data_IF_769812585908
#
_entry.id   IF_769812585908
#
_cell.length_a   1.000
_cell.length_b   1.000
_cell.length_c   1.000
_cell.angle_alpha   90.00
_cell.angle_beta   90.00
_cell.angle_gamma   90.00
#
_symmetry.space_group_name_H-M   'P 1'
#
loop_
_entity.id
_entity.type
_entity.pdbx_description
1 polymer ?
#
# COMPACT_ATOMS: atom_id res chain seq x y z
N UNK A 1 5.56 6.37 -14.66
CA UNK A 1 6.60 6.53 -13.47
C UNK A 1 5.83 6.64 -11.94
N UNK A 2 6.84 6.10 -11.14
CA UNK A 2 6.34 6.25 -9.59
C UNK A 2 6.96 6.57 -8.92
N UNK A 3 6.75 6.98 -7.55
CA UNK A 3 7.95 7.07 -6.06
C UNK A 3 6.90 6.21 -5.50
N UNK A 4 8.18 5.75 -4.73
CA UNK A 4 8.20 4.25 -3.26
C UNK A 4 8.46 4.99 -2.43
N UNK A 5 7.61 5.37 -1.16
CA UNK A 5 7.58 5.49 0.36
C UNK A 5 7.85 4.31 1.13
N UNK A 6 8.67 4.10 1.71
CA UNK A 6 8.35 3.00 2.20
C UNK A 6 9.33 3.48 4.21
N UNK A 7 8.87 2.71 5.32
CA UNK A 7 9.17 3.08 6.28
C UNK A 7 11.34 2.17 6.19
N UNK A 8 11.55 3.06 7.26
CA UNK A 8 12.80 3.23 7.26
C UNK A 8 13.67 1.49 8.45
N UNK A 9 13.24 0.91 7.54
CA UNK A 9 13.17 -0.69 8.12
C UNK A 9 14.15 -1.58 7.17
N UNK A 10 14.16 -2.88 7.86
CA UNK A 10 13.90 -4.09 6.63
C UNK A 10 13.08 -4.40 6.09
N UNK A 11 11.79 -4.37 6.42
CA UNK A 11 10.21 -4.78 6.37
C UNK A 11 10.35 -3.69 5.19
N UNK A 12 10.40 -2.71 5.36
CA UNK A 12 10.04 -1.34 4.24
C UNK A 12 11.28 -1.40 3.10
N UNK A 13 12.46 -1.23 3.02
CA UNK A 13 13.33 -2.10 2.36
C UNK A 13 13.35 -2.71 1.05
N UNK A 14 12.66 -4.70 1.69
CA UNK A 14 12.33 -5.39 1.42
C UNK A 14 10.82 -5.27 0.31
N UNK A 15 9.86 -4.43 1.03
CA UNK A 15 8.62 -4.34 0.06
C UNK A 15 9.09 -3.24 -1.37
N UNK A 16 9.68 -2.06 -0.37
CA UNK A 16 10.15 -1.06 -1.96
C UNK A 16 10.87 -1.73 -3.15
N UNK A 17 11.71 -2.38 -2.65
CA UNK A 17 12.85 -3.32 -3.67
C UNK A 17 11.62 -4.45 -4.46
N UNK A 18 10.98 -4.84 -4.18
CA UNK A 18 9.78 -5.99 -4.73
C UNK A 18 9.22 -5.10 -5.50
N UNK A 19 8.52 -4.44 -5.23
CA UNK A 19 8.08 -2.94 -6.20
C UNK A 19 8.57 -2.40 -7.62
N UNK A 20 9.89 -2.31 -6.65
CA UNK A 20 10.66 -1.70 -7.65
C UNK A 20 11.15 -2.13 -9.13
N UNK A 21 11.63 -3.81 -8.54
CA UNK A 21 12.13 -4.56 -9.79
C UNK A 21 11.03 -5.27 -10.48
N UNK A 22 9.42 -5.23 -9.73
CA UNK A 22 8.22 -5.47 -10.49
C UNK A 22 8.17 -4.77 -11.50
N UNK A 23 7.97 -2.93 -11.07
CA UNK A 23 7.55 -1.82 -11.86
C UNK A 23 8.94 -1.86 -13.09
N UNK A 24 9.90 -2.07 -12.28
CA UNK A 24 10.65 -1.67 -13.83
C UNK A 24 10.75 -2.91 -14.86
N UNK A 25 10.40 -4.53 -14.55
CA UNK A 25 10.50 -5.53 -15.41
C UNK A 25 9.48 -5.22 -16.39
N UNK A 26 7.99 -4.71 -15.62
CA UNK A 26 7.06 -4.58 -16.88
C UNK A 26 6.79 -2.64 -17.60
N UNK A 27 8.41 -2.66 -17.30
CA UNK A 27 8.85 -0.69 -18.23
C UNK A 27 8.18 0.26 -17.35
N UNK A 28 8.15 0.08 -16.47
CA UNK A 28 7.92 1.78 -15.31
C UNK A 28 9.17 2.00 -15.24
N UNK A 29 9.35 3.22 -14.68
CA UNK A 29 10.25 4.13 -14.48
C UNK A 29 10.13 4.22 -12.96
N UNK A 30 10.90 4.30 -11.77
CA UNK A 30 11.18 4.69 -10.80
C UNK A 30 11.79 6.18 -10.53
N UNK A 31 11.07 6.94 -9.73
CA UNK A 31 12.06 8.15 -10.26
C UNK A 31 12.13 8.82 -9.03
N UNK A 32 11.61 8.49 -7.70
CA UNK A 32 12.60 8.50 -6.90
C UNK A 32 12.38 6.99 -5.44
N UNK A 33 12.73 6.61 -4.50
CA UNK A 33 12.66 5.87 -3.42
C UNK A 33 13.06 6.28 -2.25
N UNK A 34 11.83 6.75 -1.32
CA UNK A 34 12.47 7.72 -0.76
C UNK A 34 11.64 6.71 0.83
N UNK A 35 13.03 6.86 1.68
CA UNK A 35 12.45 6.20 3.06
C UNK A 35 12.13 7.02 3.87
N UNK A 36 10.97 6.71 5.02
CA UNK A 36 10.76 7.66 6.27
C UNK A 36 10.79 7.24 7.88
N UNK A 37 11.32 7.34 8.53
CA UNK A 37 11.24 6.78 9.97
C UNK A 37 11.13 7.78 10.87
N UNK A 38 11.16 7.82 12.33
CA UNK A 38 10.58 8.25 12.99
C UNK A 38 11.27 9.99 13.35
N UNK A 39 12.43 9.82 12.98
CA UNK A 39 12.97 11.30 13.35
C UNK A 39 12.87 12.03 11.66
N UNK A 40 12.27 11.74 10.38
CA UNK A 40 12.02 11.55 9.10
C UNK A 40 10.69 12.81 9.52
N UNK A 41 11.04 13.97 8.98
CA UNK A 41 10.00 15.50 8.79
C UNK A 41 9.35 14.86 7.55
N UNK A 42 8.32 14.03 7.25
CA UNK A 42 7.23 13.84 6.30
C UNK A 42 7.38 14.46 4.99
N UNK A 43 6.80 16.33 6.09
CA UNK A 43 6.42 17.45 4.84
C UNK A 43 7.93 17.87 3.99
N UNK A 44 9.07 17.51 4.88
CA UNK A 44 10.23 17.83 4.17
C UNK A 44 10.50 16.78 3.28
N UNK A 45 10.14 15.25 3.28
CA UNK A 45 10.23 14.08 2.59
C UNK A 45 9.59 14.30 1.37
N UNK A 46 8.08 14.56 1.97
CA UNK A 46 6.85 15.05 0.22
C UNK A 46 7.68 16.07 -0.52
N UNK A 47 7.66 17.05 0.27
CA UNK A 47 8.25 18.62 -0.59
C UNK A 47 9.49 18.33 -1.60
N UNK A 48 10.33 17.28 -1.02
CA UNK A 48 11.68 17.15 -2.32
C UNK A 48 11.26 16.06 -3.04
N UNK A 49 10.42 15.11 -2.78
CA UNK A 49 10.11 13.76 -3.80
C UNK A 49 9.47 14.68 -4.73
N UNK A 50 8.43 15.72 -4.27
CA UNK A 50 7.54 16.07 -5.50
C UNK A 50 8.17 17.63 -6.20
N UNK A 51 9.70 17.62 -5.93
CA UNK A 51 10.01 19.01 -6.00
C UNK A 51 9.20 20.04 -5.95
N UNK A 52 9.08 20.26 -4.80
CA UNK A 52 8.05 21.42 -4.23
C UNK A 52 8.91 22.62 -3.81
N UNK A 53 9.93 22.13 -3.10
CA UNK A 53 11.57 23.08 -3.27
C UNK A 53 11.99 23.50 -3.83
N UNK A 54 12.01 22.75 -5.13
CA UNK A 54 12.85 23.05 -6.18
C UNK A 54 12.06 24.04 -7.07
N UNK A 55 10.63 24.10 -6.79
CA UNK A 55 9.46 25.34 -7.86
C UNK A 55 9.54 26.80 -6.78
N UNK A 56 9.90 26.75 -5.08
CA UNK A 56 9.88 27.61 -4.94
C UNK A 56 10.95 28.40 -4.64
N UNK A 57 12.24 27.54 -4.74
CA UNK A 57 13.73 27.83 -4.94
C UNK A 57 13.76 28.73 -6.40
N UNK A 58 13.10 27.96 -7.71
CA UNK A 58 13.07 28.93 -8.98
C UNK A 58 12.42 30.44 -8.56
N UNK A 59 11.29 30.23 -7.95
CA UNK A 59 10.13 31.77 -7.91
C UNK A 59 11.59 32.41 -7.08
N UNK A 60 12.06 31.92 -6.01
CA UNK A 60 13.14 32.89 -5.36
C UNK A 60 14.25 33.71 -6.04
N UNK A 61 14.53 32.58 -7.19
CA UNK A 61 15.52 33.08 -7.90
C UNK A 61 15.45 34.01 -8.77
N UNK A 62 14.14 34.07 -9.44
CA UNK A 62 13.83 34.45 -10.52
C UNK A 62 13.21 36.05 -9.73
N UNK A 63 12.58 36.06 -8.45
CA UNK A 63 12.12 37.29 -7.91
C UNK A 63 13.40 38.03 -7.12
N UNK A 64 14.52 37.53 -7.21
CA UNK A 64 15.58 38.00 -6.86
C UNK A 64 16.12 38.99 -7.94
N UNK A 65 16.29 38.13 -9.33
CA UNK A 65 16.75 38.69 -10.27
C UNK A 65 16.13 39.89 -10.79
N UNK A 66 14.36 40.04 -10.66
CA UNK A 66 13.64 41.01 -11.05
C UNK A 66 13.35 42.02 -10.50
N UNK A 67 14.18 42.01 -9.08
CA UNK A 67 13.79 43.15 -8.22
C UNK A 67 12.31 43.40 -7.15
N UNK A 68 11.36 42.25 -7.88
CA UNK A 68 10.36 42.54 -7.35
C UNK A 68 9.51 41.40 -7.10
N UNK A 69 8.16 41.27 -6.04
CA UNK A 69 7.51 40.28 -5.67
C UNK A 69 6.50 39.65 -7.00
N UNK A 70 6.49 38.21 -6.92
CA UNK A 70 6.04 37.46 -8.11
C UNK A 70 4.94 36.94 -7.10
N UNK A 71 3.40 36.87 -7.38
CA UNK A 71 2.17 35.92 -7.48
C UNK A 71 2.43 34.87 -8.16
N UNK A 72 2.98 33.41 -6.95
CA UNK A 72 2.97 32.56 -7.34
C UNK A 72 2.14 31.15 -6.67
N UNK A 73 1.89 30.29 -7.52
CA UNK A 73 1.50 29.19 -6.43
C UNK A 73 2.88 27.66 -7.01
N UNK A 74 3.45 27.23 -6.01
CA UNK A 74 3.97 26.01 -6.02
C UNK A 74 3.16 24.97 -7.00
N UNK A 75 4.21 24.51 -7.52
CA UNK A 75 3.93 23.53 -8.44
C UNK A 75 4.84 22.03 -8.39
N UNK A 76 4.18 21.02 -7.97
CA UNK A 76 4.68 19.52 -7.76
C UNK A 76 5.52 19.36 -9.19
N UNK A 77 6.08 18.36 -9.85
CA UNK A 77 6.18 17.53 -11.10
C UNK A 77 5.72 16.64 -11.11
N UNK A 78 5.39 16.81 -12.80
CA UNK A 78 4.46 16.48 -13.34
C UNK A 78 4.60 14.83 -13.77
N UNK A 79 5.91 14.41 -13.63
CA UNK A 79 6.69 13.18 -14.32
C UNK A 79 6.24 11.96 -13.31
N UNK A 80 5.39 12.01 -12.50
CA UNK A 80 4.96 10.64 -11.11
C UNK A 80 3.50 10.78 -11.56
N UNK A 81 3.05 9.34 -12.20
CA UNK A 81 1.82 8.89 -12.51
C UNK A 81 1.07 7.50 -11.17
N UNK A 82 1.90 7.65 -10.44
CA UNK A 82 1.81 6.23 -9.30
C UNK A 82 2.74 6.83 -8.00
N UNK A 83 2.19 6.71 -6.84
CA UNK A 83 2.35 6.66 -5.89
C UNK A 83 2.71 5.07 -4.79
N UNK A 84 3.78 4.20 -4.89
CA UNK A 84 3.50 3.40 -4.14
C UNK A 84 3.91 3.53 -2.25
N UNK A 85 3.25 3.09 -1.68
CA UNK A 85 3.36 3.17 -0.12
C UNK A 85 3.31 2.24 0.92
N UNK A 86 4.33 1.71 1.57
CA UNK A 86 4.58 0.41 2.39
C UNK A 86 4.19 1.17 3.78
N UNK A 87 2.95 1.45 4.43
CA UNK A 87 2.97 1.87 5.87
C UNK A 87 2.06 1.44 6.84
N UNK A 88 2.24 1.51 8.45
CA UNK A 88 1.29 1.31 8.72
C UNK A 88 -0.44 2.20 8.56
N UNK A 89 -1.18 1.79 9.39
CA UNK A 89 -2.76 2.38 9.09
C UNK A 89 -2.11 4.01 10.14
N UNK A 90 -1.46 4.24 11.09
CA UNK A 90 -1.33 5.33 11.67
C UNK A 90 -0.43 6.06 10.93
N UNK A 91 0.88 5.74 10.12
CA UNK A 91 2.19 6.39 9.18
C UNK A 91 1.05 7.02 8.07
N UNK A 92 0.19 5.80 7.37
CA UNK A 92 -0.56 6.10 6.17
C UNK A 92 -1.51 7.40 6.37
N UNK A 93 -2.19 7.41 7.77
CA UNK A 93 -3.49 8.46 8.08
C UNK A 93 -2.33 10.01 8.29
N UNK A 94 -0.76 9.89 7.82
CA UNK A 94 -0.25 10.85 8.53
C UNK A 94 0.25 11.51 7.20
N UNK A 95 0.74 9.90 6.28
CA UNK A 95 1.19 10.69 4.78
C UNK A 95 0.40 11.38 3.93
N UNK A 96 -1.09 10.96 4.11
CA UNK A 96 -1.89 10.66 2.75
C UNK A 96 -2.52 12.00 2.85
N UNK A 97 -2.57 12.27 3.66
CA UNK A 97 -3.27 13.76 3.93
C UNK A 97 -2.59 15.35 2.99
N UNK A 98 -0.97 14.92 3.62
CA UNK A 98 0.41 15.71 3.34
C UNK A 98 0.29 15.66 1.78
N UNK A 99 -0.04 14.91 1.26
CA UNK A 99 0.30 14.23 -0.63
C UNK A 99 -1.11 16.22 -1.04
N UNK A 100 -2.32 16.24 -0.80
CA UNK A 100 -2.98 17.37 -0.54
C UNK A 100 -2.30 18.11 -0.71
N UNK A 101 -1.44 18.66 0.53
CA UNK A 101 -1.08 20.01 1.05
C UNK A 101 -0.06 20.39 -0.50
N UNK A 102 1.03 19.23 -0.67
CA UNK A 102 1.46 19.27 -2.09
C UNK A 102 1.21 19.32 -3.20
N UNK A 103 0.09 19.28 -3.23
CA UNK A 103 -0.53 19.36 -4.59
C UNK A 103 -0.40 17.91 -5.21
N UNK A 104 -0.48 16.90 -4.44
CA UNK A 104 -0.22 15.46 -4.94
C UNK A 104 -1.37 14.71 -4.90
N UNK A 105 -2.75 15.06 -4.65
CA UNK A 105 -3.71 14.65 -4.07
C UNK A 105 -4.48 13.80 -5.16
N UNK A 106 -4.37 14.19 -6.47
CA UNK A 106 -4.62 13.26 -7.68
C UNK A 106 -3.69 12.20 -8.30
N UNK A 107 -2.39 12.33 -7.96
CA UNK A 107 -1.46 10.83 -7.70
C UNK A 107 -2.54 9.71 -7.37
N UNK A 108 -2.80 8.56 -7.90
CA UNK A 108 -3.19 7.25 -7.29
C UNK A 108 -2.12 6.84 -6.43
N UNK A 109 -2.29 6.36 -5.13
CA UNK A 109 -1.54 5.81 -4.54
C UNK A 109 -2.10 4.52 -4.07
N UNK A 110 -1.16 3.37 -4.08
CA UNK A 110 -1.18 1.63 -3.93
C UNK A 110 -0.19 1.56 -2.98
N UNK A 111 -1.10 0.77 -2.33
CA UNK A 111 -0.45 0.44 -0.71
C UNK A 111 -0.49 -1.01 -0.44
N UNK A 112 0.61 -1.10 0.52
CA UNK A 112 0.86 -2.60 0.97
C UNK A 112 -0.25 -3.04 1.64
N UNK A 113 -0.34 -3.91 1.95
CA UNK A 113 -1.40 -4.72 3.13
C UNK A 113 -1.40 -4.34 4.64
N UNK A 114 -0.56 -3.86 5.03
CA UNK A 114 -0.42 -3.40 6.24
C UNK A 114 -0.84 -2.12 6.13
N UNK A 115 -0.81 -1.59 5.25
CA UNK A 115 -2.29 0.04 5.68
C UNK A 115 -3.40 -0.13 6.29
N UNK A 116 -3.84 -1.34 6.37
CA UNK A 116 -5.27 -1.68 7.07
C UNK A 116 -5.18 -3.03 8.31
N UNK A 117 -5.57 -2.50 9.14
CA UNK A 117 -5.45 -3.21 10.66
C UNK A 117 -7.05 -4.05 10.61
N UNK A 118 -7.74 -4.34 9.73
CA UNK A 118 -8.28 -5.85 9.46
C UNK A 118 -9.45 -5.13 10.33
N UNK A 119 -9.78 -4.09 10.99
CA UNK A 119 -10.91 -3.73 11.68
C UNK A 119 -11.23 -2.49 11.84
N UNK A 120 -12.25 -1.98 11.24
CA UNK A 120 -13.00 -0.98 10.49
C UNK A 120 -12.48 0.40 11.28
N UNK A 121 -12.51 1.41 11.06
CA UNK A 121 -12.56 3.16 12.15
C UNK A 121 -12.64 3.86 10.97
N UNK A 122 -13.90 4.12 10.62
CA UNK A 122 -14.60 5.07 9.57
C UNK A 122 -13.85 6.39 9.76
N UNK A 123 -13.65 6.87 10.91
CA UNK A 123 -12.97 8.33 11.07
C UNK A 123 -11.81 8.45 11.29
N UNK A 124 -11.22 7.75 11.49
CA UNK A 124 -9.69 7.74 11.27
C UNK A 124 -9.15 6.98 10.14
N UNK A 125 -9.53 6.42 9.35
CA UNK A 125 -9.38 5.76 7.83
C UNK A 125 -9.93 6.59 6.83
N UNK A 126 -11.03 7.87 7.35
CA UNK A 126 -11.01 8.98 5.78
C UNK A 126 -9.78 9.42 5.15
N UNK A 127 -9.22 9.69 6.28
CA UNK A 127 -7.53 10.34 5.81
C UNK A 127 -7.32 9.11 4.35
N UNK A 128 -7.49 8.16 4.50
CA UNK A 128 -6.75 7.00 3.36
C UNK A 128 -7.96 6.93 2.35
N UNK A 129 -9.22 7.84 2.28
CA UNK A 129 -10.42 7.72 0.75
C UNK A 129 -9.09 7.85 -0.25
N UNK A 130 -9.63 6.64 -1.20
CA UNK A 130 -8.91 6.47 -2.54
C UNK A 130 -7.87 5.89 -2.53
N UNK A 131 -7.03 5.52 -1.56
CA UNK A 131 -6.41 4.38 -1.76
C UNK A 131 -6.44 2.92 -1.76
N UNK A 132 -5.30 2.42 -2.71
CA UNK A 132 -5.75 1.31 -3.16
C UNK A 132 -4.69 0.33 -2.50
N UNK A 133 -5.45 -0.77 -2.38
CA UNK A 133 -4.31 -2.19 -1.26
C UNK A 133 -4.40 -3.18 -2.08
N UNK A 134 -3.20 -4.05 -1.79
CA UNK A 134 -4.10 -5.62 -1.60
C UNK A 134 -3.95 -6.59 -0.64
N UNK A 135 -5.15 -7.31 -0.28
CA UNK A 135 -4.98 -7.86 1.30
C UNK A 135 -5.73 -9.17 1.04
N UNK A 136 -6.00 -9.92 1.88
CA UNK A 136 -6.52 -11.66 1.85
C UNK A 136 -8.12 -10.55 2.53
N UNK A 137 -8.76 -11.84 1.60
CA UNK A 137 -10.33 -12.17 1.45
C UNK A 137 -10.75 -11.99 3.38
N UNK A 138 -10.31 -12.32 4.09
CA UNK A 138 -10.09 -12.58 5.62
C UNK A 138 -10.45 -11.15 6.47
N UNK A 139 -9.44 -10.79 5.91
CA UNK A 139 -9.25 -9.36 6.57
C UNK A 139 -10.35 -8.44 6.17
N UNK A 140 -11.29 -8.52 5.28
CA UNK A 140 -11.75 -7.46 4.68
C UNK A 140 -13.51 -8.20 5.17
N UNK A 141 -13.52 -9.38 5.33
CA UNK A 141 -14.47 -9.99 6.09
C UNK A 141 -15.44 -9.90 7.03
N UNK A 142 -15.57 -8.50 7.20
CA UNK A 142 -15.78 -8.74 8.76
C UNK A 142 -17.06 -8.77 9.22
N UNK A 143 -18.10 -9.23 8.52
CA UNK A 143 -19.22 -10.09 8.87
C UNK A 143 -19.55 -11.65 8.60
N UNK A 144 -18.00 -12.08 8.97
CA UNK A 144 -18.02 -13.67 9.23
C UNK A 144 -17.60 -13.70 10.64
N UNK A 145 -18.70 -15.20 11.11
CA UNK A 145 -18.85 -14.95 12.42
C UNK A 145 -17.70 -15.96 13.09
N UNK A 146 -17.19 -17.15 12.55
CA UNK A 146 -15.66 -17.37 12.69
C UNK A 146 -14.78 -16.89 13.06
N UNK A 147 -14.31 -15.48 12.16
CA UNK A 147 -13.33 -14.34 12.22
C UNK A 147 -13.36 -13.40 13.60
N UNK A 148 -15.10 -13.35 13.79
CA UNK A 148 -15.42 -12.40 14.91
C UNK A 148 -15.37 -13.45 15.92
N UNK A 149 -15.65 -14.10 16.17
CA UNK A 149 -15.41 -15.43 17.22
C UNK A 149 -14.24 -15.35 17.47
N UNK A 150 -13.11 -15.68 16.44
CA UNK A 150 -11.56 -15.65 17.43
C UNK A 150 -10.70 -14.29 17.41
N UNK A 151 -11.22 -13.58 17.07
CA UNK A 151 -11.00 -12.47 17.28
C UNK A 151 -11.36 -11.39 18.63
N UNK A 152 -12.56 -11.97 19.00
CA UNK A 152 -12.87 -11.63 20.92
C UNK A 152 -12.18 -12.38 21.44
N UNK A 153 -11.78 -13.39 21.47
CA UNK A 153 -11.42 -14.51 22.34
C UNK A 153 -9.84 -14.43 22.23
N UNK A 154 -9.03 -13.74 21.49
CA UNK A 154 -7.58 -13.19 21.28
C UNK A 154 -6.92 -11.92 21.24
N UNK A 155 -8.24 -11.25 21.72
CA UNK A 155 -7.74 -10.18 21.55
C UNK A 155 -6.87 -9.57 20.34
N UNK A 156 -7.60 -9.68 19.26
CA UNK A 156 -6.33 -9.92 17.93
C UNK A 156 -6.17 -8.63 17.43
N UNK A 157 -5.26 -8.49 17.16
CA UNK A 157 -4.03 -7.83 16.38
C UNK A 157 -4.32 -7.74 14.85
N UNK A 158 -3.99 -7.09 13.99
CA UNK A 158 -4.08 -6.98 12.65
C UNK A 158 -3.01 -8.74 12.10
N UNK A 159 -1.72 -8.67 13.13
CA UNK A 159 -0.95 -9.94 12.94
C UNK A 159 -1.28 -11.35 13.29
N UNK A 160 -2.39 -10.87 14.42
CA UNK A 160 -3.52 -12.65 14.44
C UNK A 160 -4.39 -12.55 13.56
N UNK A 161 -4.98 -11.45 13.08
CA UNK A 161 -5.70 -12.47 12.13
C UNK A 161 -4.97 -12.49 10.80
N UNK A 162 -4.08 -12.00 10.38
CA UNK A 162 -3.45 -13.19 9.42
C UNK A 162 -2.88 -14.30 9.58
N UNK A 163 -2.25 -14.71 10.98
CA UNK A 163 -1.64 -15.83 11.36
C UNK A 163 -3.45 -16.89 11.57
N UNK A 164 -4.19 -16.08 11.90
CA UNK A 164 -5.68 -17.01 11.80
C UNK A 164 -5.60 -17.64 10.39
N UNK A 165 -5.86 -16.80 9.56
CA UNK A 165 -6.05 -17.14 8.56
C UNK A 165 -5.06 -18.15 7.79
N UNK A 166 -3.69 -17.80 7.83
CA UNK A 166 -2.71 -18.98 7.45
C UNK A 166 -3.03 -20.29 8.17
N UNK A 167 -3.18 -19.95 9.50
CA UNK A 167 -3.26 -21.39 9.97
C UNK A 167 -4.50 -22.05 9.50
N UNK A 168 -5.31 -21.58 9.13
CA UNK A 168 -6.80 -22.03 9.09
C UNK A 168 -6.85 -22.77 6.99
N UNK A 169 -6.08 -21.85 6.21
CA UNK A 169 -6.18 -22.52 5.21
C UNK A 169 -5.14 -23.11 5.21
N UNK A 170 -3.79 -23.45 5.83
CA UNK A 170 -2.93 -24.14 5.86
C UNK A 170 -3.35 -25.68 6.57
N UNK A 171 -4.53 -25.92 7.22
CA UNK A 171 -5.25 -26.86 7.67
C UNK A 171 -6.23 -27.50 6.36
N UNK A 172 -6.66 -26.54 5.71
CA UNK A 172 -7.35 -27.01 4.55
C UNK A 172 -6.72 -27.54 3.27
N UNK A 173 -5.29 -26.57 2.89
CA UNK A 173 -4.37 -26.64 1.40
C UNK A 173 -4.07 -28.47 1.98
N UNK A 174 -3.06 -28.62 3.40
CA UNK A 174 -2.68 -29.95 3.76
C UNK A 174 -3.56 -31.13 2.96
N UNK A 175 -4.49 -31.11 3.03
CA UNK A 175 -6.01 -32.32 2.73
C UNK A 175 -5.40 -32.21 1.25
N UNK A 176 -5.43 -31.35 0.54
CA UNK A 176 -6.17 -31.06 -1.04
C UNK A 176 -4.35 -30.69 -1.61
N UNK A 177 -3.31 -30.65 -0.57
CA UNK A 177 -1.84 -30.55 -1.80
C UNK A 177 -1.73 -31.59 -2.48
N UNK A 178 -2.29 -32.41 -2.49
CA UNK A 178 -1.70 -33.77 -3.53
C UNK A 178 -2.46 -33.24 -5.00
N UNK A 179 -3.46 -32.84 -4.49
CA UNK A 179 -4.68 -32.50 -6.28
C UNK A 179 -3.93 -31.21 -6.64
N UNK A 180 -3.29 -30.46 -5.92
CA UNK A 180 -3.43 -28.93 -6.24
C UNK A 180 -1.45 -29.21 -7.36
N UNK A 181 -0.97 -30.42 -7.14
CA UNK A 181 0.09 -31.10 -7.42
C UNK A 181 0.08 -31.88 -8.92
N UNK A 182 -0.96 -32.81 -8.79
CA UNK A 182 -1.16 -33.83 -10.09
C UNK A 182 -2.26 -32.41 -11.05
N UNK A 183 -2.77 -31.98 -10.58
CA UNK A 183 -3.88 -30.91 -11.75
C UNK A 183 -3.45 -29.16 -11.48
N UNK A 184 -2.17 -29.15 -12.44
CA UNK A 184 -1.57 -27.92 -12.36
C UNK A 184 -2.49 -26.58 -12.47
N UNK A 185 -3.94 -27.15 -13.56
CA UNK A 185 -4.91 -25.81 -13.69
C UNK A 185 -5.65 -25.59 -12.54
N UNK A 186 -5.42 -26.26 -10.96
CA UNK A 186 -6.24 -26.84 -10.07
C UNK A 186 -6.17 -24.91 -9.03
N UNK A 187 -7.36 -24.73 -9.10
CA UNK A 187 -7.40 -23.14 -7.72
C UNK A 187 -8.21 -23.55 -6.55
N UNK A 188 -7.18 -23.43 -5.98
CA UNK A 188 -7.69 -23.48 -4.06
C UNK A 188 -8.16 -22.35 -4.15
N UNK A 189 -9.26 -21.62 -3.60
CA UNK A 189 -10.13 -20.49 -3.52
C UNK A 189 -10.34 -20.61 -1.51
N UNK A 190 -9.30 -20.14 -0.82
CA UNK A 190 -9.13 -20.12 0.40
C UNK A 190 -9.38 -18.27 1.18
N UNK A 191 -9.30 -18.29 2.43
CA UNK A 191 -9.84 -17.18 3.02
C UNK A 191 -8.09 -16.36 2.76
N UNK A 192 -7.48 -16.75 2.32
CA UNK A 192 -5.89 -16.16 1.90
C UNK A 192 -6.37 -15.56 0.82
N UNK A 193 -7.04 -15.91 0.31
CA UNK A 193 -6.81 -15.47 -1.33
C UNK A 193 -7.14 -16.85 -2.62
N UNK A 194 -6.69 -16.72 -3.54
CA UNK A 194 -6.41 -17.95 -4.31
C UNK A 194 -5.32 -18.36 -4.70
N UNK A 195 -4.74 -19.57 -4.08
CA UNK A 195 -4.13 -20.16 -4.22
C UNK A 195 -4.09 -20.77 -5.62
N UNK A 196 -2.96 -21.30 -6.46
CA UNK A 196 -2.39 -22.09 -7.54
C UNK A 196 -0.74 -22.38 -7.38
N UNK A 197 -0.48 -23.68 -7.89
CA UNK A 197 0.97 -24.13 -8.07
C UNK A 197 1.29 -22.95 -9.48
N UNK A 198 2.44 -22.69 -9.01
CA UNK A 198 3.46 -22.15 -10.49
C UNK A 198 3.85 -23.29 -11.58
N UNK A 199 3.54 -23.10 -12.98
CA UNK A 199 4.09 -23.64 -13.45
C UNK A 199 5.17 -24.03 -14.17
N UNK A 200 6.03 -23.26 -13.01
CA UNK A 200 7.74 -23.18 -13.55
C UNK A 200 8.41 -23.90 -11.89
N UNK A 201 7.70 -23.77 -11.11
CA UNK A 201 8.22 -23.82 -9.83
C UNK A 201 7.35 -25.17 -9.27
N UNK A 202 8.02 -25.22 -7.85
CA UNK A 202 7.39 -25.96 -7.12
C UNK A 202 6.49 -24.93 -5.75
N UNK A 203 6.59 -23.92 -5.82
CA UNK A 203 5.83 -23.24 -5.04
C UNK A 203 4.89 -22.61 -5.23
N UNK A 204 3.78 -22.35 -4.22
CA UNK A 204 2.40 -21.90 -5.02
C UNK A 204 2.35 -19.98 -4.86
N UNK A 205 1.70 -19.86 -5.98
CA UNK A 205 1.17 -18.58 -6.07
C UNK A 205 -0.06 -18.44 -5.58
N UNK A 206 0.07 -16.76 -4.51
CA UNK A 206 -1.18 -16.56 -3.78
C UNK A 206 -1.68 -15.35 -4.59
N UNK A 207 -2.99 -15.03 -5.31
CA UNK A 207 -3.04 -14.14 -5.69
C UNK A 207 -4.66 -13.46 -4.40
N UNK A 208 -4.17 -12.11 -4.01
CA UNK A 208 -4.75 -11.09 -3.25
C UNK A 208 -6.16 -11.26 -3.65
N UNK A 209 -6.93 -9.88 -2.84
CA UNK A 209 -8.07 -9.30 -3.02
C UNK A 209 -7.65 -7.98 -3.24
N UNK A 210 -7.89 -7.11 -4.20
CA UNK A 210 -7.94 -5.54 -3.97
C UNK A 210 -9.07 -4.71 -3.61
N UNK A 211 -8.69 -4.05 -2.45
CA UNK A 211 -9.19 -3.11 -1.76
C UNK A 211 -9.05 -1.15 -2.01
N UNK A 212 -10.11 -0.65 -2.03
CA UNK A 212 -10.04 0.63 -1.60
C UNK A 212 -10.80 1.42 -0.65
N UNK A 213 -9.93 2.14 0.24
CA UNK A 213 -10.70 2.90 1.06
C UNK A 213 -11.83 4.01 0.26
N UNK A 214 -12.81 3.97 0.83
CA UNK A 214 -14.18 4.50 0.57
C UNK A 214 -15.09 4.91 1.95
N UNK A 215 -15.47 5.63 1.78
CA UNK A 215 -16.13 6.78 3.28
C UNK A 215 -15.02 6.53 4.70
N UNK A 216 -13.96 6.24 4.64
CA UNK A 216 -13.28 5.70 6.10
C UNK A 216 -13.35 3.58 6.31
N UNK A 217 -13.73 3.08 5.34
CA UNK A 217 -14.07 1.91 4.85
C UNK A 217 -13.01 1.44 4.07
N UNK A 218 -12.67 0.04 4.29
CA UNK A 218 -11.87 -0.85 3.58
C UNK A 218 -13.07 -1.84 2.89
N UNK A 219 -13.17 -1.55 1.48
CA UNK A 219 -13.86 -2.63 0.31
C UNK A 219 -13.40 -2.64 -0.65
N UNK A 220 -13.64 -4.26 -1.27
CA UNK A 220 -13.21 -4.90 -2.50
C UNK A 220 -13.58 -4.01 -3.18
N UNK A 221 -12.40 -4.06 -4.48
CA UNK A 221 -12.72 -3.74 -5.66
C UNK A 221 -13.03 -4.54 -6.26
N UNK A 222 -13.84 -4.92 -7.55
CA UNK A 222 -14.33 -5.73 -8.24
C UNK A 222 -13.31 -5.70 -9.27
N UNK A 223 -12.92 -6.46 -10.01
CA UNK A 223 -12.27 -5.88 -11.46
C UNK A 223 -13.35 -6.39 -12.17
#
# INVERSE_FOLDING_TARGET
SAIALVPDSEWGYRAGEAFTDFWIAEGGNLVSFARYGDSTSHADLLESNLHVDASIARKNALQGNLGRALEFTPRRRQDVDALFLAASPQQARQLKPMLAFFFAEDIPVYATSSIYSGFPDPSADRDLDGVKFSTMPWILNNDNELRNNLSNQTNASATALRMQALGIDSFYLSQRLIQLYEAPDTIYRGILGKLSKDSQSNDLEREQVWAQFIGGLARPVNN
#
